data_IF_141922998650
#
_entry.id   IF_141922998650
#
_cell.length_a   1.000
_cell.length_b   1.000
_cell.length_c   1.000
_cell.angle_alpha   90.00
_cell.angle_beta   90.00
_cell.angle_gamma   90.00
#
_symmetry.space_group_name_H-M   'P 1'
#
loop_
_entity.id
_entity.type
_entity.pdbx_description
1 polymer ?
#
# COMPACT_ATOMS: atom_id res chain seq x y z
N UNK A 1 -31.41 0.83 -14.63
CA UNK A 1 -32.19 -0.54 -15.37
C UNK A 1 -31.13 -0.53 -16.47
N UNK A 2 -30.34 0.06 -17.22
CA UNK A 2 -30.08 -0.33 -18.63
C UNK A 2 -28.62 -1.07 -18.47
N UNK A 3 -27.91 -0.41 -17.01
CA UNK A 3 -26.86 -1.24 -16.98
C UNK A 3 -27.00 -2.93 -15.83
N UNK A 4 -27.65 -2.79 -15.75
CA UNK A 4 -28.58 -4.10 -14.80
C UNK A 4 -28.54 -4.88 -16.00
N UNK A 5 -29.44 -4.53 -17.09
CA UNK A 5 -29.31 -5.27 -18.17
C UNK A 5 -28.34 -5.82 -19.23
N UNK A 6 -27.53 -5.03 -19.53
CA UNK A 6 -26.54 -5.48 -19.65
C UNK A 6 -25.68 -6.47 -18.85
N UNK A 7 -25.48 -6.28 -17.86
CA UNK A 7 -24.60 -7.37 -16.76
C UNK A 7 -25.30 -8.51 -16.56
N UNK A 8 -26.54 -8.56 -16.84
CA UNK A 8 -27.60 -10.50 -17.32
C UNK A 8 -26.80 -10.76 -18.48
N UNK A 9 -26.98 -9.79 -19.65
CA UNK A 9 -26.72 -10.08 -20.60
C UNK A 9 -25.50 -10.93 -21.12
N UNK A 10 -24.71 -10.25 -19.90
CA UNK A 10 -22.76 -10.60 -20.20
C UNK A 10 -22.68 -12.04 -19.11
N UNK A 11 -23.81 -12.19 -18.23
CA UNK A 11 -24.07 -12.75 -16.94
C UNK A 11 -23.19 -12.90 -15.81
N UNK A 12 -22.37 -11.37 -15.87
CA UNK A 12 -21.76 -10.88 -14.69
C UNK A 12 -22.83 -10.20 -13.74
N UNK A 13 -22.61 -10.15 -12.26
CA UNK A 13 -23.04 -9.30 -11.52
C UNK A 13 -22.19 -7.99 -11.08
N UNK A 14 -23.24 -7.23 -11.09
CA UNK A 14 -22.86 -5.58 -10.97
C UNK A 14 -22.21 -5.47 -9.76
N UNK A 15 -21.34 -4.98 -9.31
CA UNK A 15 -20.23 -4.28 -7.87
C UNK A 15 -20.85 -2.92 -8.21
N UNK A 16 -20.97 -2.55 -6.49
CA UNK A 16 -20.84 -0.75 -6.73
C UNK A 16 -19.76 -0.20 -6.60
N UNK A 17 -19.49 0.80 -7.41
CA UNK A 17 -18.09 1.64 -7.98
C UNK A 17 -18.69 2.77 -6.75
N UNK A 18 -17.64 2.73 -5.87
CA UNK A 18 -17.72 3.83 -4.66
C UNK A 18 -16.48 5.07 -5.31
N UNK A 19 -16.15 6.06 -4.68
CA UNK A 19 -15.09 7.28 -4.90
C UNK A 19 -14.01 6.48 -4.02
N UNK A 20 -12.41 6.36 -4.94
CA UNK A 20 -11.45 6.25 -5.21
C UNK A 20 -10.90 7.66 -4.41
N UNK A 21 -9.41 7.57 -3.27
CA UNK A 21 -9.07 8.11 -2.82
C UNK A 21 -10.04 9.52 -1.93
N UNK A 22 -11.02 9.02 -1.72
CA UNK A 22 -12.17 9.92 -0.52
C UNK A 22 -11.90 9.66 0.86
N UNK A 23 -11.82 10.25 1.70
CA UNK A 23 -11.59 10.29 3.16
C UNK A 23 -11.05 9.55 3.95
N UNK A 24 -11.82 8.21 2.94
CA UNK A 24 -12.24 6.80 3.92
C UNK A 24 -11.99 5.48 3.36
N UNK A 25 -10.63 5.30 4.10
CA UNK A 25 -10.07 3.83 3.76
C UNK A 25 -8.96 3.79 2.50
N UNK A 26 -8.11 2.86 2.46
CA UNK A 26 -7.63 1.82 1.74
C UNK A 26 -8.16 0.99 0.77
N UNK A 27 -9.20 0.57 2.02
CA UNK A 27 -9.90 -0.87 1.64
C UNK A 27 -11.42 -0.69 1.02
N UNK A 28 -11.41 0.71 0.57
CA UNK A 28 -12.55 1.12 -0.09
C UNK A 28 -12.27 1.58 -1.33
N UNK A 29 -10.90 2.47 -1.59
CA UNK A 29 -10.60 3.08 -3.16
C UNK A 29 -10.16 1.41 -4.04
N UNK A 30 -9.99 0.16 -3.35
CA UNK A 30 -9.60 -1.01 -3.40
C UNK A 30 -10.69 -1.33 -3.91
N UNK A 31 -11.95 -1.51 -3.29
CA UNK A 31 -13.18 -2.19 -3.13
C UNK A 31 -13.88 -1.37 -4.94
N UNK A 32 -13.71 -0.01 -4.86
CA UNK A 32 -13.63 0.88 -5.68
C UNK A 32 -13.31 0.46 -7.19
N UNK A 33 -12.62 0.29 -7.46
CA UNK A 33 -11.37 -0.02 -8.38
C UNK A 33 -11.30 -1.69 -8.42
N UNK A 34 -11.59 -2.64 -7.72
CA UNK A 34 -12.03 -3.78 -7.99
C UNK A 34 -13.44 -3.93 -9.16
N UNK A 35 -14.32 -2.59 -8.50
CA UNK A 35 -15.69 -2.87 -8.93
C UNK A 35 -15.66 -2.16 -10.69
N UNK A 36 -14.72 -1.59 -10.69
CA UNK A 36 -14.76 -1.26 -11.95
C UNK A 36 -13.82 -2.24 -12.86
N UNK A 37 -12.73 -2.68 -12.57
CA UNK A 37 -12.38 -3.83 -12.66
C UNK A 37 -13.36 -4.91 -13.52
N UNK A 38 -13.56 -5.46 -12.55
CA UNK A 38 -14.82 -6.77 -12.52
C UNK A 38 -16.04 -6.24 -13.51
N UNK A 39 -16.51 -5.56 -14.33
CA UNK A 39 -17.41 -4.74 -14.24
C UNK A 39 -17.14 -3.88 -15.39
N UNK A 40 -15.89 -3.84 -16.07
CA UNK A 40 -15.10 -3.36 -17.33
C UNK A 40 -16.12 -3.96 -18.80
N UNK A 41 -15.87 -5.13 -18.88
CA UNK A 41 -16.76 -5.38 -20.10
C UNK A 41 -18.14 -4.62 -19.85
N UNK A 42 -19.04 -4.85 -18.87
CA UNK A 42 -20.29 -4.56 -18.58
C UNK A 42 -20.31 -2.79 -18.84
N UNK A 43 -19.87 -2.11 -18.46
CA UNK A 43 -19.46 -0.40 -18.59
C UNK A 43 -18.91 -0.81 -19.95
N UNK A 44 -17.99 -0.79 -21.06
CA UNK A 44 -17.56 -1.18 -22.19
C UNK A 44 -19.22 -0.61 -23.19
N UNK A 45 -19.59 -2.38 -22.80
CA UNK A 45 -20.97 -2.47 -23.49
C UNK A 45 -22.34 -1.60 -23.63
N UNK A 46 -22.29 -1.02 -22.35
CA UNK A 46 -22.83 -0.10 -21.88
C UNK A 46 -22.81 0.99 -22.35
N UNK A 47 -21.77 1.86 -22.58
CA UNK A 47 -21.41 3.02 -22.84
C UNK A 47 -21.41 3.42 -24.73
N UNK A 48 -21.05 2.05 -25.37
CA UNK A 48 -20.97 1.62 -26.48
C UNK A 48 -22.02 1.91 -26.90
N UNK A 49 -23.24 1.13 -26.51
CA UNK A 49 -24.67 0.77 -26.65
C UNK A 49 -25.36 2.43 -26.33
N UNK A 50 -24.92 3.08 -25.42
CA UNK A 50 -25.45 4.28 -24.75
C UNK A 50 -25.21 4.98 -26.01
N UNK A 51 -23.81 5.45 -26.06
CA UNK A 51 -23.55 6.30 -27.30
C UNK A 51 -24.05 6.25 -28.81
N UNK A 52 -24.63 4.46 -29.18
CA UNK A 52 -24.84 4.85 -30.57
C UNK A 52 -26.53 4.71 -30.60
N UNK A 53 -27.38 4.66 -29.23
CA UNK A 53 -28.61 4.47 -29.17
C UNK A 53 -29.62 5.91 -29.45
N UNK A 54 -30.15 6.20 -30.53
CA UNK A 54 -30.64 7.16 -31.34
C UNK A 54 -31.60 7.64 -30.89
N UNK A 55 -31.97 7.12 -29.78
CA UNK A 55 -33.52 7.25 -29.03
C UNK A 55 -32.98 8.29 -28.03
N UNK A 56 -31.65 8.54 -27.62
CA UNK A 56 -31.79 9.85 -26.96
C UNK A 56 -31.02 10.74 -27.42
N UNK A 57 -31.01 11.99 -26.52
CA UNK A 57 -30.25 13.17 -27.32
C UNK A 57 -28.79 13.04 -27.34
N UNK A 58 -28.49 13.71 -28.11
CA UNK A 58 -27.46 14.07 -28.79
C UNK A 58 -26.16 14.55 -27.71
N UNK A 59 -26.46 15.25 -26.36
CA UNK A 59 -25.54 15.45 -25.55
C UNK A 59 -25.24 14.34 -24.43
N UNK A 60 -26.02 13.30 -24.37
CA UNK A 60 -25.97 12.06 -23.42
C UNK A 60 -25.59 10.95 -24.34
N UNK A 61 -25.63 11.01 -26.08
CA UNK A 61 -24.65 9.83 -26.90
C UNK A 61 -23.30 10.85 -26.66
N UNK A 62 -23.07 12.04 -27.26
CA UNK A 62 -21.50 12.03 -26.96
C UNK A 62 -20.96 12.26 -25.38
N UNK A 63 -21.79 12.67 -23.95
CA UNK A 63 -21.36 12.24 -22.90
C UNK A 63 -20.75 10.66 -22.91
N UNK A 64 -21.46 9.61 -23.34
CA UNK A 64 -21.35 8.25 -22.98
C UNK A 64 -20.37 7.74 -24.41
N UNK A 65 -20.07 8.06 -25.65
CA UNK A 65 -19.25 8.38 -26.34
C UNK A 65 -17.81 8.66 -25.25
N UNK A 66 -17.68 9.98 -25.15
CA UNK A 66 -16.26 10.06 -24.47
C UNK A 66 -15.97 9.55 -23.17
N UNK A 67 -17.23 8.86 -22.56
CA UNK A 67 -16.55 7.94 -20.94
C UNK A 67 -16.33 6.86 -21.81
N UNK A 68 -16.58 5.71 -23.26
CA UNK A 68 -16.11 5.12 -23.62
C UNK A 68 -14.09 5.13 -24.36
N UNK A 69 -14.51 6.31 -25.11
CA UNK A 69 -13.17 6.88 -25.51
C UNK A 69 -12.10 6.70 -24.23
N UNK A 70 -12.45 7.22 -22.73
CA UNK A 70 -12.11 6.79 -21.90
C UNK A 70 -11.43 5.32 -21.46
N UNK A 71 -12.71 5.05 -20.99
CA UNK A 71 -12.82 3.68 -20.95
C UNK A 71 -11.79 2.65 -21.37
N UNK A 72 -11.66 3.09 -22.70
CA UNK A 72 -10.75 2.17 -23.69
C UNK A 72 -9.23 3.27 -23.63
N UNK A 73 -9.43 3.65 -23.48
CA UNK A 73 -7.65 4.57 -23.45
C UNK A 73 -6.62 3.72 -22.78
N UNK A 74 -5.43 3.42 -23.55
CA UNK A 74 -4.41 2.89 -22.57
C UNK A 74 -3.86 3.35 -21.05
N UNK A 75 -3.47 4.72 -21.35
CA UNK A 75 -3.56 4.81 -19.99
C UNK A 75 -4.38 4.92 -19.62
N UNK A 76 -5.76 5.46 -18.86
CA UNK A 76 -6.56 4.69 -18.59
C UNK A 76 -6.37 3.40 -18.20
N UNK A 77 -6.23 2.33 -18.80
CA UNK A 77 -6.70 0.51 -18.46
C UNK A 77 -5.02 0.51 -17.53
N UNK A 78 -3.92 1.28 -18.28
CA UNK A 78 -2.39 1.07 -17.65
C UNK A 78 -2.94 1.86 -16.10
N UNK A 79 -3.47 2.82 -15.84
CA UNK A 79 -3.63 3.41 -14.38
C UNK A 79 -4.43 2.38 -13.82
N UNK A 80 -5.51 1.83 -14.06
CA UNK A 80 -6.38 1.14 -13.49
C UNK A 80 -6.07 -0.11 -12.98
N UNK A 81 -5.15 -0.77 -14.05
CA UNK A 81 -4.20 -1.92 -13.55
C UNK A 81 -3.36 -1.97 -12.51
N UNK A 82 -2.22 -0.74 -12.92
CA UNK A 82 -1.73 -0.19 -11.95
C UNK A 82 -2.17 0.15 -10.17
N UNK A 83 -3.39 0.93 -10.35
CA UNK A 83 -3.76 1.43 -8.98
C UNK A 83 -4.66 0.26 -8.04
N UNK A 84 -5.29 -1.16 -9.14
CA UNK A 84 -5.47 -1.86 -8.33
C UNK A 84 -4.40 -3.03 -7.64
N UNK A 85 -3.30 -3.46 -8.41
CA UNK A 85 -2.20 -3.95 -7.61
C UNK A 85 -1.96 -2.99 -6.66
N UNK A 86 -1.65 -1.64 -6.69
CA UNK A 86 -1.62 -1.05 -5.53
C UNK A 86 -2.21 -1.10 -4.11
N UNK A 87 -3.27 -0.92 -4.68
CA UNK A 87 -4.49 -0.61 -3.76
C UNK A 87 -4.46 -2.20 -3.12
N UNK A 88 -4.46 -3.38 -3.58
CA UNK A 88 -4.44 -4.27 -3.13
C UNK A 88 -3.43 -4.75 -2.31
N UNK A 89 -1.97 -4.58 -1.97
CA UNK A 89 -0.94 -4.48 -1.66
C UNK A 89 -1.16 -3.68 -0.26
N UNK A 90 -1.54 -2.22 -0.58
CA UNK A 90 -2.30 -1.47 0.93
C UNK A 90 -3.31 -1.72 1.34
N UNK A 91 -4.35 -2.09 1.27
CA UNK A 91 -5.14 -2.88 1.92
C UNK A 91 -4.88 -4.46 2.80
N UNK A 92 -4.19 -5.04 1.84
CA UNK A 92 -3.42 -6.49 2.80
C UNK A 92 -2.58 -6.09 4.38
N UNK A 93 -2.05 -4.87 3.33
CA UNK A 93 -0.96 -4.25 4.66
C UNK A 93 -2.04 -3.65 5.74
N UNK A 94 -2.94 -2.92 5.42
CA UNK A 94 -3.86 -2.18 6.39
C UNK A 94 -4.54 -3.30 7.21
N UNK A 95 -4.61 -4.08 6.73
CA UNK A 95 -5.79 -5.52 7.54
C UNK A 95 -4.47 -5.94 8.65
N UNK A 96 -3.20 -6.52 8.32
CA UNK A 96 -2.06 -7.06 9.00
C UNK A 96 -2.14 -5.41 10.37
N UNK A 97 -1.81 -4.67 9.49
CA UNK A 97 -1.30 -3.50 10.76
C UNK A 97 -2.71 -3.55 11.88
N UNK A 98 -3.59 -3.72 11.36
CA UNK A 98 -4.99 -3.86 12.12
C UNK A 98 -5.15 -4.99 12.89
N UNK A 99 -4.14 -5.94 13.13
CA UNK A 99 -4.56 -7.30 13.75
C UNK A 99 -4.47 -6.72 15.54
N UNK A 100 -5.16 -6.89 16.24
CA UNK A 100 -5.04 -7.09 18.05
C UNK A 100 -3.51 -6.96 18.24
N UNK A 101 -2.89 -8.75 17.77
CA UNK A 101 -1.55 -8.99 18.11
C UNK A 101 -0.50 -8.26 17.95
N UNK A 102 -0.78 -7.06 17.14
CA UNK A 102 0.02 -6.35 15.95
C UNK A 102 1.26 -5.39 16.89
N UNK A 103 2.43 -6.09 16.81
CA UNK A 103 3.44 -5.13 17.78
C UNK A 103 4.02 -4.53 17.09
N UNK A 104 5.18 -3.40 17.26
CA UNK A 104 5.84 -2.26 17.07
C UNK A 104 7.16 -3.34 15.86
N UNK A 105 7.89 -3.75 16.13
CA UNK A 105 8.57 -4.92 15.45
C UNK A 105 8.34 -5.71 14.38
N UNK A 106 7.12 -5.78 14.58
CA UNK A 106 6.25 -6.91 13.53
C UNK A 106 5.97 -5.61 12.03
N UNK A 107 4.81 -4.60 12.69
CA UNK A 107 4.59 -3.42 12.20
C UNK A 107 5.83 -3.05 11.24
N UNK A 108 7.08 -2.46 11.80
CA UNK A 108 8.08 -2.60 11.02
C UNK A 108 8.37 -3.24 9.98
N UNK A 109 8.63 -4.76 9.83
CA UNK A 109 8.90 -5.06 9.24
C UNK A 109 8.12 -5.63 7.96
N UNK A 110 6.99 -5.11 8.03
CA UNK A 110 5.99 -5.32 7.63
C UNK A 110 5.80 -4.24 6.55
N UNK A 111 5.80 -3.03 6.83
CA UNK A 111 6.13 -1.53 6.34
C UNK A 111 7.59 -1.61 5.45
N UNK A 112 8.60 -2.46 5.90
CA UNK A 112 10.02 -2.42 4.88
C UNK A 112 9.36 -3.46 3.72
N UNK A 113 8.48 -4.51 3.72
CA UNK A 113 8.65 -5.64 3.25
C UNK A 113 7.86 -5.29 2.04
N UNK A 114 6.43 -4.25 2.47
CA UNK A 114 6.01 -3.41 1.93
C UNK A 114 6.55 -2.28 0.39
N UNK A 115 7.10 -1.48 1.05
CA UNK A 115 8.37 -0.89 0.32
C UNK A 115 8.72 -1.72 -0.68
N UNK A 116 9.58 -2.59 -0.36
CA UNK A 116 10.49 -3.54 -1.37
C UNK A 116 9.33 -4.28 -2.21
N UNK A 117 8.30 -4.31 -2.10
CA UNK A 117 6.86 -5.05 -3.09
C UNK A 117 6.96 -3.65 -4.13
N UNK A 118 6.83 -2.81 -3.50
CA UNK A 118 6.84 -1.94 -4.97
C UNK A 118 7.66 -1.36 -5.03
N UNK A 119 9.42 -1.17 -5.03
CA UNK A 119 10.33 -1.36 -5.74
C UNK A 119 10.11 -2.33 -6.41
N UNK A 120 9.71 -3.60 -6.23
CA UNK A 120 10.06 -5.03 -6.84
C UNK A 120 8.75 -4.50 -8.12
N UNK A 121 7.76 -3.76 -7.79
CA UNK A 121 6.74 -3.78 -9.21
C UNK A 121 6.92 -2.73 -9.97
N UNK A 122 8.35 -2.08 -9.68
CA UNK A 122 8.76 -1.40 -11.04
C UNK A 122 9.03 -1.98 -12.37
N UNK A 123 10.02 -3.03 -11.65
CA UNK A 123 10.53 -4.06 -12.72
C UNK A 123 9.79 -5.33 -13.13
N UNK A 124 8.98 -5.63 -11.73
CA UNK A 124 8.01 -7.14 -11.93
C UNK A 124 6.41 -6.65 -11.61
N UNK A 125 5.38 -6.20 -13.04
CA UNK A 125 4.92 -5.83 -12.39
C UNK A 125 3.25 -6.71 -11.85
N UNK A 126 2.83 -6.17 -10.92
CA UNK A 126 1.49 -7.09 -10.26
C UNK A 126 0.54 -7.80 -11.41
N UNK A 127 -0.24 -8.50 -10.78
CA UNK A 127 -0.88 -9.35 -11.95
C UNK A 127 -1.89 -8.59 -12.93
N UNK A 128 -2.48 -7.50 -12.00
CA UNK A 128 -3.09 -6.83 -12.99
C UNK A 128 -2.89 -6.08 -14.20
N UNK A 129 -1.43 -5.53 -13.67
CA UNK A 129 -0.96 -4.35 -14.62
C UNK A 129 -0.02 -5.43 -15.65
N UNK A 130 0.37 -6.48 -15.42
CA UNK A 130 0.51 -7.69 -16.04
C UNK A 130 -0.42 -8.10 -17.34
N UNK A 131 -1.76 -8.19 -16.72
CA UNK A 131 -2.79 -8.09 -17.79
C UNK A 131 -2.88 -7.52 -18.50
N UNK A 132 -2.66 -5.96 -18.13
CA UNK A 132 -3.21 -5.01 -19.04
C UNK A 132 -1.58 -4.82 -20.23
N UNK A 133 -0.94 -5.47 -19.78
CA UNK A 133 0.78 -5.86 -20.51
C UNK A 133 0.28 -6.28 -21.40
N UNK A 134 0.02 -7.51 -21.27
CA UNK A 134 -0.47 -9.26 -22.10
C UNK A 134 -1.35 -8.37 -22.98
N UNK A 135 -2.67 -7.88 -22.86
CA UNK A 135 -3.58 -7.02 -23.29
C UNK A 135 -3.40 -6.09 -24.58
N UNK A 136 -2.47 -5.16 -23.86
CA UNK A 136 -1.88 -4.21 -25.02
C UNK A 136 -0.42 -4.64 -25.96
N UNK A 137 0.37 -5.79 -25.63
CA UNK A 137 1.13 -6.36 -26.49
C UNK A 137 0.24 -7.22 -27.80
N UNK A 138 -0.70 -7.72 -27.33
CA UNK A 138 -1.57 -8.53 -28.30
C UNK A 138 -2.06 -7.68 -29.24
N UNK A 139 -1.75 -6.64 -29.46
CA UNK A 139 -2.22 -5.34 -30.70
C UNK A 139 -3.43 -4.91 -30.29
N UNK A 140 -3.77 -4.11 -29.03
CA UNK A 140 -4.21 -3.21 -28.93
C UNK A 140 -4.21 -2.11 -28.17
N UNK A 141 -3.85 -0.99 -28.99
CA UNK A 141 -3.56 0.47 -28.29
C UNK A 141 -2.30 1.08 -28.43
N UNK A 142 -1.42 1.55 -29.46
CA UNK A 142 -0.09 2.53 -29.02
C UNK A 142 0.30 2.92 -28.20
N UNK A 143 0.80 3.27 -27.16
CA UNK A 143 2.04 4.37 -27.02
C UNK A 143 2.08 4.69 -25.74
N UNK A 144 3.18 5.03 -24.85
CA UNK A 144 3.58 5.84 -24.32
C UNK A 144 3.63 5.31 -22.53
N UNK A 145 5.33 4.69 -22.69
CA UNK A 145 5.33 4.59 -20.70
C UNK A 145 5.49 5.65 -20.37
N UNK A 146 4.71 6.14 -19.19
CA UNK A 146 5.55 7.50 -18.46
C UNK A 146 6.73 7.18 -17.65
N UNK A 147 7.25 7.88 -18.04
CA UNK A 147 8.66 8.30 -17.12
C UNK A 147 8.15 8.32 -15.49
N UNK A 148 8.44 7.76 -14.95
CA UNK A 148 7.64 8.18 -12.70
C UNK A 148 9.25 9.25 -12.64
N UNK A 149 8.88 10.20 -12.28
CA UNK A 149 9.84 10.99 -11.64
C UNK A 149 9.63 10.71 -9.93
N UNK A 150 10.79 9.90 -9.32
CA UNK A 150 10.81 10.08 -7.89
C UNK A 150 10.42 11.32 -7.58
N UNK A 151 9.49 11.44 -6.26
CA UNK A 151 8.67 12.33 -5.28
C UNK A 151 9.80 12.26 -4.13
N UNK A 152 10.86 13.53 -3.83
CA UNK A 152 11.25 12.97 -2.09
C UNK A 152 9.80 12.98 -1.24
N UNK A 153 9.90 12.09 -0.66
CA UNK A 153 9.32 12.43 1.02
C UNK A 153 10.78 12.99 2.08
N UNK A 154 10.01 13.95 2.20
CA UNK A 154 10.71 14.50 3.69
C UNK A 154 10.05 14.86 4.50
N UNK A 155 9.68 13.88 5.91
CA UNK A 155 9.17 14.01 7.03
C UNK A 155 9.83 13.65 8.11
N UNK A 156 10.02 14.33 9.21
CA UNK A 156 10.46 14.36 10.38
C UNK A 156 10.69 12.87 11.07
N UNK A 157 11.51 12.39 11.37
CA UNK A 157 11.86 10.85 11.51
C UNK A 157 12.90 10.90 12.27
N UNK A 158 13.25 11.60 13.09
CA UNK A 158 14.71 11.29 14.27
C UNK A 158 14.59 10.52 15.30
N UNK A 159 13.29 10.28 16.38
CA UNK A 159 13.05 9.96 17.59
C UNK A 159 12.37 8.73 17.67
N UNK A 160 11.43 8.50 17.08
CA UNK A 160 10.55 7.22 16.30
C UNK A 160 11.60 6.10 15.84
N UNK A 161 12.43 6.41 15.17
CA UNK A 161 13.60 5.62 14.08
C UNK A 161 14.40 4.96 15.37
N UNK A 162 14.80 5.40 16.28
CA UNK A 162 15.81 5.18 16.96
C UNK A 162 15.02 4.29 17.92
N UNK A 163 13.46 4.43 18.84
CA UNK A 163 13.23 3.11 19.29
C UNK A 163 12.95 1.92 18.28
N UNK A 164 12.72 1.88 17.28
CA UNK A 164 12.54 0.99 16.32
C UNK A 164 13.93 0.03 16.26
N UNK A 165 14.99 1.31 15.60
CA UNK A 165 16.06 0.49 15.56
C UNK A 165 16.68 -0.41 16.40
N UNK A 166 16.87 0.48 18.09
CA UNK A 166 16.69 -0.37 19.07
C UNK A 166 16.10 -1.77 19.60
N UNK A 167 14.61 -2.17 19.18
CA UNK A 167 13.81 -3.31 18.99
C UNK A 167 14.47 -4.26 18.06
N UNK A 168 15.38 -3.72 16.86
CA UNK A 168 15.62 -4.73 15.79
C UNK A 168 16.55 -5.59 16.11
N UNK A 169 17.39 -5.26 16.85
CA UNK A 169 18.60 -5.61 17.58
C UNK A 169 18.44 -6.87 18.59
N UNK A 170 17.39 -7.01 19.18
CA UNK A 170 16.62 -7.89 20.26
C UNK A 170 16.42 -9.06 18.80
N UNK A 171 16.45 -9.06 17.69
CA UNK A 171 15.54 -9.97 16.91
C UNK A 171 17.00 -11.08 16.38
N UNK A 172 16.58 -12.13 16.49
CA UNK A 172 17.95 -13.01 15.99
C UNK A 172 18.21 -13.30 14.38
N UNK A 173 16.77 -12.72 13.76
CA UNK A 173 17.18 -12.49 12.33
C UNK A 173 17.98 -11.35 12.18
N UNK A 174 18.17 -10.30 12.23
CA UNK A 174 18.85 -9.29 12.47
C UNK A 174 20.42 -9.31 12.89
N UNK A 175 20.43 -10.51 13.52
CA UNK A 175 22.28 -10.88 13.69
C UNK A 175 22.98 -11.46 12.64
N UNK A 176 24.13 -10.98 12.33
CA UNK A 176 25.30 -11.23 11.67
C UNK A 176 25.18 -12.70 11.63
N UNK A 177 25.48 -13.47 10.41
CA UNK A 177 25.77 -14.63 10.96
C UNK A 177 27.45 -15.30 10.64
N UNK A 178 28.16 -14.54 10.46
CA UNK A 178 29.59 -14.42 11.62
C UNK A 178 29.57 -14.34 13.00
N UNK A 179 30.97 -14.36 13.50
CA UNK A 179 31.17 -14.38 14.89
C UNK A 179 30.22 -12.99 15.45
N UNK A 180 29.49 -13.15 16.44
CA UNK A 180 28.72 -12.24 17.04
C UNK A 180 29.73 -11.91 18.33
N UNK A 181 29.77 -10.80 18.54
CA UNK A 181 30.65 -10.05 19.26
C UNK A 181 29.57 -9.67 20.67
N UNK A 182 30.28 -10.42 21.71
CA UNK A 182 29.64 -10.45 23.29
C UNK A 182 28.79 -9.53 23.76
N UNK A 183 29.63 -7.94 23.45
CA UNK A 183 28.97 -6.92 24.10
C UNK A 183 27.84 -6.25 22.29
N UNK A 184 27.69 -6.75 21.51
CA UNK A 184 26.67 -6.50 20.14
C UNK A 184 25.20 -6.37 20.82
N UNK A 185 25.05 -4.61 20.42
CA UNK A 185 23.72 -4.58 20.84
C UNK A 185 23.41 -4.36 22.31
N UNK A 186 24.30 -4.61 23.31
CA UNK A 186 24.00 -3.83 24.80
C UNK A 186 23.92 -2.33 25.17
N UNK A 187 24.42 -1.80 24.22
CA UNK A 187 23.62 -0.15 24.18
C UNK A 187 22.24 0.21 23.55
N UNK A 188 22.01 -0.59 22.62
CA UNK A 188 20.38 -0.93 22.12
C UNK A 188 19.53 -1.12 23.08
N UNK A 189 20.43 -2.03 24.05
CA UNK A 189 19.75 -2.88 25.11
C UNK A 189 19.05 -2.17 26.40
N UNK A 190 20.17 -1.19 26.63
CA UNK A 190 20.29 -0.37 27.81
C UNK A 190 19.06 0.71 27.43
N UNK A 191 19.13 1.43 26.59
CA UNK A 191 18.02 2.58 25.74
C UNK A 191 16.89 1.45 26.02
N UNK A 192 16.57 0.29 25.47
CA UNK A 192 15.67 -0.13 25.82
C UNK A 192 15.06 -0.19 27.17
N UNK A 193 16.30 -1.01 28.05
CA UNK A 193 15.90 -0.82 29.29
C UNK A 193 15.46 0.40 30.17
N UNK A 194 15.69 1.69 29.57
CA UNK A 194 16.13 2.87 30.50
C UNK A 194 13.96 3.02 29.87
N UNK A 195 13.85 3.25 28.28
CA UNK A 195 12.66 3.56 27.76
C UNK A 195 11.49 2.55 28.64
N UNK A 196 11.34 1.13 28.58
CA UNK A 196 10.43 0.28 29.18
C UNK A 196 10.77 0.50 30.75
N UNK A 197 11.59 0.77 31.18
CA UNK A 197 11.30 0.78 32.58
C UNK A 197 11.87 -0.78 33.53
N UNK A 198 12.81 -1.76 32.20
CA UNK A 198 12.85 -2.99 33.34
C UNK A 198 14.06 -2.73 33.55
N UNK A 199 15.36 -4.07 34.22
CA UNK A 199 16.35 -4.27 34.45
C UNK A 199 16.91 -3.91 33.80
N UNK A 200 18.31 -2.99 34.23
CA UNK A 200 19.31 -2.63 32.91
C UNK A 200 20.10 -3.78 33.18
N UNK A 201 20.89 -4.04 34.41
CA UNK A 201 21.88 -4.60 34.57
C UNK A 201 21.63 -6.06 34.00
N UNK A 202 20.73 -6.89 34.86
CA UNK A 202 20.12 -8.60 34.78
C UNK A 202 20.12 -8.52 33.06
N UNK A 203 18.88 -7.58 32.57
CA UNK A 203 18.95 -7.79 30.84
C UNK A 203 19.71 -7.74 30.29
N UNK A 204 20.85 -6.86 30.52
CA UNK A 204 21.76 -6.86 29.51
C UNK A 204 22.65 -8.11 29.64
N UNK A 205 22.74 -8.69 30.72
CA UNK A 205 23.62 -10.39 31.10
C UNK A 205 22.29 -11.44 30.80
N UNK A 206 21.54 -11.26 30.63
CA UNK A 206 20.40 -12.14 30.11
C UNK A 206 20.30 -12.16 28.50
N UNK A 207 20.67 -10.99 28.03
CA UNK A 207 20.86 -10.66 26.39
C UNK A 207 22.01 -11.32 25.87
N UNK A 208 23.46 -11.10 26.66
CA UNK A 208 24.73 -11.78 26.49
C UNK A 208 24.22 -13.13 26.11
N UNK A 209 23.63 -13.61 27.55
CA UNK A 209 23.22 -15.44 27.06
C UNK A 209 22.27 -15.82 26.16
N UNK A 210 21.73 -14.91 25.43
CA UNK A 210 20.31 -15.09 24.81
C UNK A 210 21.01 -15.25 23.87
N UNK A 211 21.66 -14.32 23.04
CA UNK A 211 22.94 -14.15 21.82
C UNK A 211 24.04 -15.89 22.24
N UNK A 212 24.47 -16.40 23.26
CA UNK A 212 25.14 -17.52 23.35
C UNK A 212 24.51 -18.59 22.69
N UNK A 213 22.86 -18.30 23.30
CA UNK A 213 21.97 -19.91 22.82
C UNK A 213 21.70 -19.80 21.12
N UNK A 214 21.74 -18.53 20.81
CA UNK A 214 21.62 -18.00 19.12
C UNK A 214 19.92 -18.19 19.54
N UNK A 215 19.60 -17.51 20.42
CA UNK A 215 18.02 -17.37 20.66
C UNK A 215 17.06 -18.96 20.96
N UNK A 216 17.71 -20.07 20.79
CA UNK A 216 17.39 -21.24 20.91
C UNK A 216 16.40 -21.27 22.52
N UNK A 217 17.06 -20.81 23.47
CA UNK A 217 16.49 -20.33 25.24
C UNK A 217 16.46 -19.04 25.32
N UNK A 218 14.92 -18.78 26.12
CA UNK A 218 14.93 -17.20 26.43
C UNK A 218 15.64 -17.48 28.53
N UNK A 219 16.40 -16.62 28.56
CA UNK A 219 17.33 -16.57 29.80
C UNK A 219 15.98 -15.20 30.70
N UNK A 220 15.25 -15.83 31.67
CA UNK A 220 14.61 -15.85 32.46
C UNK A 220 14.75 -13.54 33.07
N UNK A 221 16.01 -13.07 33.03
CA UNK A 221 16.32 -11.99 32.93
C UNK A 221 16.26 -10.97 32.00
N UNK A 222 15.77 -12.13 30.55
CA UNK A 222 15.63 -11.53 29.62
C UNK A 222 14.08 -11.25 29.20
N UNK A 223 13.43 -12.06 29.69
CA UNK A 223 11.50 -11.99 29.57
C UNK A 223 10.56 -10.90 30.03
N UNK A 224 11.45 -10.33 31.28
CA UNK A 224 10.62 -9.01 31.17
C UNK A 224 10.78 -7.91 29.92
N UNK A 225 12.29 -7.80 29.15
CA UNK A 225 12.13 -6.74 28.16
C UNK A 225 11.25 -7.33 27.01
N UNK A 226 11.64 -8.63 26.59
CA UNK A 226 10.82 -9.46 25.46
C UNK A 226 9.32 -8.96 25.86
N UNK A 227 8.78 -9.64 27.10
CA UNK A 227 7.43 -8.80 27.31
C UNK A 227 6.87 -7.62 26.64
N UNK A 228 7.53 -6.76 27.18
CA UNK A 228 7.27 -5.46 27.45
C UNK A 228 7.57 -4.82 25.77
N UNK A 229 8.41 -5.53 24.58
CA UNK A 229 8.32 -5.08 23.62
C UNK A 229 7.75 -5.63 22.71
N UNK A 230 6.97 -6.61 23.16
CA UNK A 230 5.75 -7.35 22.38
C UNK A 230 4.73 -6.77 23.08
N UNK A 231 4.53 -5.93 24.25
CA UNK A 231 3.56 -5.67 24.50
C UNK A 231 2.92 -4.21 23.78
N UNK A 232 3.95 -3.75 23.26
CA UNK A 232 3.70 -2.15 22.46
C UNK A 232 2.92 -2.29 20.97
N UNK A 233 1.63 -2.25 20.85
CA UNK A 233 0.60 -2.46 20.33
C UNK A 233 0.73 -1.22 19.44
N UNK A 234 0.51 -1.23 18.36
CA UNK A 234 0.21 0.38 17.08
C UNK A 234 -1.40 0.32 17.36
N UNK A 235 -1.31 1.57 17.57
CA UNK A 235 -2.56 1.96 17.36
C UNK A 235 -3.52 1.56 16.09
N UNK A 236 -4.74 1.04 16.18
CA UNK A 236 -5.11 1.28 15.10
C UNK A 236 -6.28 2.58 14.16
N UNK A 237 -6.01 3.32 15.56
CA UNK A 237 -6.56 4.27 15.13
C UNK A 237 -5.15 5.47 13.94
N UNK A 238 -4.10 5.57 14.65
CA UNK A 238 -2.79 5.66 14.05
C UNK A 238 -2.66 5.25 12.90
N UNK A 239 -2.45 3.68 13.06
CA UNK A 239 -1.96 3.03 11.52
C UNK A 239 -3.46 3.70 10.08
N UNK A 240 -4.85 4.02 10.58
CA UNK A 240 -5.64 4.82 9.50
C UNK A 240 -5.53 5.98 9.41
N UNK A 241 -5.33 6.51 10.81
CA UNK A 241 -4.79 8.19 10.41
C UNK A 241 -3.81 8.19 8.98
N UNK A 242 -2.28 7.17 9.09
CA UNK A 242 -1.08 6.91 8.08
C UNK A 242 -1.92 6.47 7.23
N UNK A 243 -2.69 5.73 6.85
CA UNK A 243 -2.78 5.66 4.92
C UNK A 243 -4.23 6.29 4.88
N UNK A 244 -4.78 7.48 5.52
CA UNK A 244 -5.50 8.03 5.37
C UNK A 244 -4.65 9.11 4.82
N UNK A 245 -3.42 9.90 5.51
CA UNK A 245 -2.47 11.16 4.93
C UNK A 245 -1.78 10.67 3.92
N UNK A 246 -2.35 9.25 2.80
CA UNK A 246 -1.99 9.21 1.56
C UNK A 246 -2.93 10.07 1.09
N UNK A 247 -3.90 10.47 1.13
CA UNK A 247 -4.97 11.14 0.32
C UNK A 247 -4.63 12.63 0.67
N UNK A 248 -3.67 12.71 1.19
CA UNK A 248 -3.30 14.58 1.61
C UNK A 248 -1.79 14.96 1.07
N UNK A 249 -0.98 13.53 0.87
CA UNK A 249 0.33 13.49 0.78
C UNK A 249 0.48 14.24 -1.51
N UNK A 250 -1.08 14.26 -1.66
CA UNK A 250 -1.10 14.95 -2.56
C UNK A 250 -1.37 15.76 -3.69
N UNK A 251 -0.45 16.67 -2.85
CA UNK A 251 -0.56 18.43 -2.98
C UNK A 251 0.95 19.46 -3.04
N UNK A 252 1.22 19.08 -3.72
CA UNK A 252 1.93 21.15 -4.56
C UNK A 252 1.74 21.16 -6.29
N UNK A 253 0.93 19.70 -6.73
CA UNK A 253 1.08 19.89 -8.42
C UNK A 253 -0.89 20.32 -8.46
N UNK A 254 -1.52 20.09 -7.99
CA UNK A 254 -3.31 20.48 -8.12
C UNK A 254 -3.18 21.73 -7.43
N UNK A 255 -2.80 22.62 -7.22
CA UNK A 255 -2.84 23.85 -7.51
C UNK A 255 -2.24 24.80 -7.63
N UNK A 256 -1.15 24.26 -9.50
CA UNK A 256 -0.53 24.74 -10.26
C UNK A 256 -1.21 24.97 -11.41
N UNK A 257 -2.80 25.45 -11.35
CA UNK A 257 -3.18 25.82 -13.00
C UNK A 257 -2.69 27.19 -13.12
N UNK A 258 -1.69 27.27 -13.70
CA UNK A 258 -0.73 28.30 -14.12
C UNK A 258 -2.29 29.20 -15.15
N UNK A 259 -2.04 30.19 -14.96
CA UNK A 259 -2.90 30.60 -16.17
C UNK A 259 -2.48 30.55 -17.72
N UNK A 260 -1.15 30.29 -18.10
CA UNK A 260 -0.69 29.75 -19.04
C UNK A 260 -1.19 28.46 -19.78
N UNK A 261 -1.72 27.36 -18.86
CA UNK A 261 -2.21 26.24 -19.48
C UNK A 261 -3.77 26.41 -19.66
N UNK A 262 -4.54 27.34 -19.07
CA UNK A 262 -5.67 27.43 -19.69
C UNK A 262 -5.90 28.10 -20.75
N UNK A 263 -5.01 29.15 -21.14
CA UNK A 263 -5.30 29.34 -22.95
C UNK A 263 -4.87 28.46 -24.23
N UNK A 264 -4.42 27.49 -23.67
CA UNK A 264 -4.50 26.13 -24.88
C UNK A 264 -5.62 24.59 -24.87
N UNK A 265 -6.85 25.32 -24.10
CA UNK A 265 -7.87 24.45 -24.30
C UNK A 265 -8.95 25.59 -25.28
#
# INVERSE_FOLDING_TARGET
RQLAQCAQAVGQRLLVIGRVLSIRWVASSERSVRAVWENYRVLHDHFTNAANDTSRDSRDRAKYKGLDDVLTSATFVSNLGLMYDALTELSDLSRQLQKREMTLPTADRLLTREIRVFESMVTMPGPHMTTVHTALAEEVLQGCCPATREIPLHGREARDNQLIQDMKVIHPGSWPEEELDVQYGDVEVLRLCEVLKVDRRETVQGFREYKETRASRTPAAMEPLLKAVRTIAVSTSECERAFSCMNDILTAKRNALSVSRLSSL
#
